data_IF_101100230386
#
_entry.id   IF_101100230386
#
_cell.length_a   1.000
_cell.length_b   1.000
_cell.length_c   1.000
_cell.angle_alpha   90.00
_cell.angle_beta   90.00
_cell.angle_gamma   90.00
#
_symmetry.space_group_name_H-M   'P 1'
#
loop_
_entity.id
_entity.type
_entity.pdbx_description
1 polymer ?
#
# COMPACT_ATOMS: atom_id res chain seq x y z
N UNK A 1 3.04 -16.25 -5.48
CA UNK A 1 1.93 -16.04 -5.04
C UNK A 1 0.77 -15.34 -5.65
N UNK A 2 -0.71 -16.00 -6.11
CA UNK A 2 -1.81 -15.35 -6.97
C UNK A 2 -2.13 -13.88 -6.02
N UNK A 3 -1.83 -13.71 -5.03
CA UNK A 3 -2.20 -12.29 -4.06
C UNK A 3 -1.51 -11.99 -2.66
N UNK A 4 0.03 -12.09 -3.77
CA UNK A 4 1.25 -11.60 -2.42
C UNK A 4 1.43 -10.61 -2.33
N UNK A 5 1.27 -9.75 -3.45
CA UNK A 5 2.09 -7.93 -3.36
C UNK A 5 0.46 -7.51 -2.54
N UNK A 6 -0.66 -8.14 -2.67
CA UNK A 6 -1.91 -7.59 -2.21
C UNK A 6 -1.85 -7.71 -0.70
N UNK A 7 -1.51 -8.86 0.07
CA UNK A 7 -1.11 -9.22 1.17
C UNK A 7 -0.30 -8.40 1.74
N UNK A 8 0.98 -7.97 0.88
CA UNK A 8 2.28 -7.35 2.07
C UNK A 8 1.55 -5.68 1.50
N UNK A 9 0.74 -5.05 0.70
CA UNK A 9 -0.13 -4.19 0.71
C UNK A 9 -0.52 -3.93 2.20
N UNK A 10 -1.74 -4.76 2.33
CA UNK A 10 -2.67 -4.51 3.48
C UNK A 10 -1.92 -4.68 5.18
N UNK A 11 -1.17 -5.65 4.92
CA UNK A 11 0.16 -5.51 6.33
C UNK A 11 0.37 -4.50 6.03
N UNK A 12 1.63 -3.89 4.74
CA UNK A 12 1.89 -2.10 5.55
C UNK A 12 1.15 -1.18 6.03
N UNK A 13 -0.04 -1.37 5.51
CA UNK A 13 -0.95 -0.57 5.43
C UNK A 13 -1.78 -0.63 6.89
N UNK A 14 -2.07 -1.69 7.76
CA UNK A 14 -2.40 -1.63 9.09
C UNK A 14 -0.89 -1.75 9.96
N UNK A 15 -0.15 -2.00 9.77
CA UNK A 15 1.37 -1.67 10.41
C UNK A 15 1.62 -0.04 9.95
N UNK A 16 1.36 0.97 9.19
CA UNK A 16 1.13 2.17 9.47
C UNK A 16 0.21 2.88 10.32
N UNK A 17 -1.21 2.22 10.16
CA UNK A 17 -2.18 2.62 10.96
C UNK A 17 -1.98 2.27 12.24
N UNK A 18 -1.41 1.34 12.71
CA UNK A 18 -0.95 1.23 14.06
C UNK A 18 -0.20 1.83 14.89
N UNK A 19 1.30 2.34 13.85
CA UNK A 19 2.45 3.13 14.14
C UNK A 19 1.73 4.64 14.36
N UNK A 20 0.53 4.80 13.76
CA UNK A 20 0.43 6.03 13.87
C UNK A 20 -0.70 6.44 14.99
N UNK A 21 -1.18 5.51 15.52
CA UNK A 21 -1.92 4.90 16.73
C UNK A 21 -1.07 5.10 18.02
N UNK A 22 -0.14 4.70 18.22
CA UNK A 22 1.14 4.07 18.61
C UNK A 22 2.06 5.63 19.29
N UNK A 23 1.91 6.83 17.73
CA UNK A 23 2.41 8.16 17.94
C UNK A 23 1.94 8.90 19.38
N UNK A 24 0.51 8.28 19.42
CA UNK A 24 -0.36 9.19 20.10
C UNK A 24 -0.37 8.68 21.90
N UNK A 25 0.66 7.96 21.91
CA UNK A 25 0.62 7.29 23.10
C UNK A 25 2.29 7.51 23.99
N UNK A 26 2.21 7.48 25.17
CA UNK A 26 3.41 7.66 26.45
C UNK A 26 4.51 6.70 25.96
N UNK A 27 4.64 6.06 25.03
CA UNK A 27 5.61 4.68 24.64
C UNK A 27 6.97 5.69 24.22
N UNK A 28 8.08 5.41 24.73
CA UNK A 28 9.26 5.84 24.64
C UNK A 28 9.82 5.52 23.39
N UNK A 29 10.19 7.07 22.94
CA UNK A 29 10.98 7.36 21.64
C UNK A 29 11.59 6.41 20.61
N UNK A 30 12.81 5.19 21.61
CA UNK A 30 13.67 4.70 21.07
C UNK A 30 12.79 3.80 20.30
N UNK A 31 11.81 2.94 20.77
CA UNK A 31 10.77 2.18 20.34
C UNK A 31 10.43 2.67 18.96
N UNK A 32 9.59 3.71 19.16
CA UNK A 32 9.18 4.60 17.84
C UNK A 32 9.73 4.62 16.86
N UNK A 33 11.36 5.04 16.90
CA UNK A 33 12.56 5.68 16.54
C UNK A 33 12.66 4.16 15.69
N UNK A 34 12.44 3.14 16.06
CA UNK A 34 12.81 1.35 15.57
C UNK A 34 11.59 1.27 15.05
N UNK A 35 10.59 1.08 15.17
CA UNK A 35 9.26 0.93 14.60
C UNK A 35 9.54 2.26 13.16
N UNK A 36 9.45 3.45 13.27
CA UNK A 36 9.94 3.92 12.08
C UNK A 36 10.47 3.63 10.85
N UNK A 37 12.15 3.45 11.25
CA UNK A 37 13.00 2.69 10.27
C UNK A 37 12.42 1.53 9.90
N UNK A 38 11.76 1.06 10.35
CA UNK A 38 11.11 -0.41 9.82
C UNK A 38 10.14 -0.38 9.17
N UNK A 39 9.24 0.88 9.45
CA UNK A 39 8.38 0.90 8.51
C UNK A 39 8.80 1.81 6.94
N UNK A 40 9.64 2.36 6.81
CA UNK A 40 10.12 2.79 5.90
C UNK A 40 10.85 1.69 4.77
N UNK A 41 11.14 1.20 5.58
CA UNK A 41 12.15 -0.20 4.93
C UNK A 41 11.24 -1.20 4.66
N UNK A 42 9.41 -1.63 5.26
CA UNK A 42 8.16 -2.11 4.84
C UNK A 42 8.15 -1.32 3.52
N UNK A 43 7.68 0.26 3.32
CA UNK A 43 7.12 0.73 2.54
C UNK A 43 8.10 0.36 1.59
N UNK A 44 9.25 0.26 1.31
CA UNK A 44 10.06 0.35 -0.06
C UNK A 44 9.89 -0.71 -0.30
N UNK A 45 10.27 -2.25 0.29
CA UNK A 45 10.08 -3.78 0.29
C UNK A 45 8.54 -3.88 -0.43
N UNK A 46 6.97 -2.82 0.15
CA UNK A 46 5.82 -3.23 -0.45
C UNK A 46 6.36 -2.51 -2.29
N UNK A 47 6.39 -1.28 -2.34
CA UNK A 47 6.76 -1.00 -3.67
C UNK A 47 7.12 -1.80 -4.34
N UNK A 48 8.38 -2.20 -4.13
CA UNK A 48 9.30 -2.90 -4.99
C UNK A 48 8.26 -4.45 -5.47
N UNK A 49 7.97 -4.95 -4.34
CA UNK A 49 7.08 -6.43 -4.87
C UNK A 49 5.52 -5.74 -5.15
N UNK A 50 5.00 -4.90 -5.47
CA UNK A 50 4.28 -4.24 -5.91
C UNK A 50 4.23 -4.33 -7.54
N UNK A 51 5.60 -3.37 -7.70
CA UNK A 51 5.88 -3.24 -9.11
C UNK A 51 6.77 -4.22 -9.67
N UNK A 52 6.88 -5.38 -8.75
CA UNK A 52 7.58 -6.50 -9.90
C UNK A 52 6.73 -7.77 -9.66
N UNK A 53 5.67 -7.68 -9.27
CA UNK A 53 4.68 -8.61 -9.03
C UNK A 53 3.94 -8.80 -10.59
N UNK A 54 3.96 -10.48 -10.99
CA UNK A 54 3.01 -10.19 -12.43
C UNK A 54 2.06 -10.63 -12.13
N UNK A 55 1.18 -8.96 -12.16
CA UNK A 55 -0.78 -8.44 -12.26
C UNK A 55 -1.18 -8.96 -13.56
N UNK A 56 -1.75 -9.87 -13.69
CA UNK A 56 -2.42 -9.33 -15.35
C UNK A 56 -3.85 -9.39 -14.68
N UNK A 57 -4.68 -8.53 -15.74
CA UNK A 57 -6.04 -7.76 -15.80
C UNK A 57 -6.41 -7.75 -16.83
N UNK A 58 -7.98 -8.20 -16.54
CA UNK A 58 -9.20 -7.90 -18.15
C UNK A 58 -9.24 -6.16 -18.23
N UNK A 59 -9.08 -5.88 -17.22
CA UNK A 59 -8.86 -4.53 -17.21
C UNK A 59 -8.22 -3.25 -18.14
N UNK A 60 -8.88 -2.75 -18.62
CA UNK A 60 -8.17 -1.23 -19.80
C UNK A 60 -7.95 -0.16 -19.79
N UNK A 61 -7.40 0.52 -19.54
CA UNK A 61 -6.98 2.24 -19.65
C UNK A 61 -8.38 2.58 -20.64
N UNK A 62 -9.19 1.88 -21.24
CA UNK A 62 -10.29 2.26 -21.92
C UNK A 62 -11.40 2.16 -20.46
N UNK A 63 -11.58 1.46 -20.07
CA UNK A 63 -12.54 0.93 -18.54
C UNK A 63 -12.33 1.60 -17.26
N UNK A 64 -11.31 2.80 -17.75
CA UNK A 64 -11.04 3.88 -16.54
C UNK A 64 -10.15 3.50 -15.68
N UNK A 65 -10.02 2.04 -15.70
CA UNK A 65 -9.82 1.34 -14.07
C UNK A 65 -10.88 1.53 -13.10
N UNK A 66 -12.05 1.83 -13.28
CA UNK A 66 -13.18 2.15 -12.89
C UNK A 66 -13.01 3.55 -11.70
N UNK A 67 -12.35 4.93 -12.14
CA UNK A 67 -12.47 5.77 -11.20
C UNK A 67 -13.41 6.74 -12.09
N UNK A 68 -13.16 6.93 -13.04
CA UNK A 68 -14.13 7.97 -13.93
C UNK A 68 -15.93 7.57 -14.88
N UNK A 69 -16.99 8.63 -14.55
CA UNK A 69 -18.05 7.74 -15.31
C UNK A 69 -17.52 7.68 -16.89
N UNK A 70 -17.92 6.41 -17.42
CA UNK A 70 -17.96 6.48 -19.11
C UNK A 70 -18.49 7.37 -20.09
N UNK A 71 -19.54 8.04 -19.36
CA UNK A 71 -20.31 8.86 -20.18
C UNK A 71 -19.74 9.97 -20.92
N UNK A 72 -18.88 10.44 -20.56
CA UNK A 72 -17.36 11.34 -20.98
C UNK A 72 -16.80 11.16 -22.13
N UNK A 73 -16.61 10.14 -22.35
CA UNK A 73 -15.85 9.35 -23.58
C UNK A 73 -16.35 9.51 -25.14
N UNK A 74 -17.47 9.75 -24.91
CA UNK A 74 -18.83 9.38 -26.49
C UNK A 74 -19.01 10.99 -27.21
N UNK A 75 -18.09 12.15 -26.41
CA UNK A 75 -18.67 13.47 -27.19
C UNK A 75 -17.35 13.92 -27.87
#
# INVERSE_FOLDING_TARGET
MKNFAIKVVWFTTAFVFVFAGLCLTDIVVPILLSLLIFGELLILFMVYTVLTDKYTTTKTFKDWYGDHPMNTLDD
#
